data_IF_266863444611
#
_entry.id   IF_266863444611
#
_cell.length_a   1.000
_cell.length_b   1.000
_cell.length_c   1.000
_cell.angle_alpha   90.00
_cell.angle_beta   90.00
_cell.angle_gamma   90.00
#
_symmetry.space_group_name_H-M   'P 1'
#
loop_
_entity.id
_entity.type
_entity.pdbx_description
1 polymer ?
#
# COMPACT_ATOMS: atom_id res chain seq x y z
N UNK A 1 -73.71 -58.63 33.00
CA UNK A 1 -74.63 -58.35 32.38
C UNK A 1 -73.98 -57.56 30.85
N UNK A 2 -74.07 -57.89 29.72
CA UNK A 2 -73.12 -57.56 29.39
C UNK A 2 -73.70 -56.94 27.66
N UNK A 3 -74.13 -55.56 26.89
CA UNK A 3 -74.72 -55.27 26.22
C UNK A 3 -73.68 -54.64 25.37
N UNK A 4 -73.52 -55.46 24.33
CA UNK A 4 -72.81 -55.54 22.85
C UNK A 4 -73.26 -54.31 21.95
N UNK A 5 -72.80 -52.89 21.42
CA UNK A 5 -72.79 -52.29 20.22
C UNK A 5 -72.27 -52.01 19.29
N UNK A 6 -72.82 -53.08 18.49
CA UNK A 6 -71.87 -52.60 17.13
C UNK A 6 -72.03 -51.24 16.12
N UNK A 7 -70.95 -50.55 16.13
CA UNK A 7 -70.90 -49.38 14.77
C UNK A 7 -70.29 -49.97 13.50
N UNK A 8 -71.42 -49.66 12.68
CA UNK A 8 -71.53 -49.97 11.37
C UNK A 8 -70.33 -49.34 11.00
N UNK A 9 -69.49 -49.42 10.23
CA UNK A 9 -68.54 -48.35 9.43
C UNK A 9 -68.63 -48.09 7.88
N UNK A 10 -69.11 -46.60 7.92
CA UNK A 10 -69.06 -45.95 6.46
C UNK A 10 -68.14 -45.97 5.39
N UNK A 11 -68.09 -46.82 4.50
CA UNK A 11 -66.72 -46.41 3.53
C UNK A 11 -67.06 -45.34 2.56
N UNK A 12 -66.28 -44.46 2.36
CA UNK A 12 -66.23 -42.85 1.37
C UNK A 12 -65.36 -43.37 0.72
N UNK A 13 -65.70 -42.84 -0.64
CA UNK A 13 -64.74 -42.81 -1.57
C UNK A 13 -63.61 -41.95 -1.85
N UNK A 14 -62.74 -42.12 -1.64
CA UNK A 14 -60.88 -41.86 -1.69
C UNK A 14 -60.93 -40.42 -3.63
N UNK A 15 -61.27 -39.94 -3.73
CA UNK A 15 -60.97 -39.07 -5.06
C UNK A 15 -59.60 -38.98 -4.73
N UNK A 16 -58.99 -39.83 -5.67
CA UNK A 16 -57.49 -38.92 -6.12
C UNK A 16 -57.47 -37.92 -7.19
N UNK A 17 -57.14 -37.03 -7.05
CA UNK A 17 -56.75 -36.17 -7.83
C UNK A 17 -54.97 -35.74 -8.06
N UNK A 18 -54.88 -36.55 -9.10
CA UNK A 18 -53.18 -36.42 -9.58
C UNK A 18 -52.81 -34.73 -9.52
N UNK A 19 -52.24 -34.35 -8.56
CA UNK A 19 -51.62 -32.76 -8.97
C UNK A 19 -50.35 -33.15 -9.88
N UNK A 20 -50.47 -32.66 -10.50
CA UNK A 20 -48.83 -32.50 -11.66
C UNK A 20 -48.24 -31.52 -11.01
N UNK A 21 -47.01 -31.87 -10.62
CA UNK A 21 -45.99 -31.06 -10.00
C UNK A 21 -44.85 -30.68 -11.47
N UNK A 22 -44.95 -29.31 -11.72
CA UNK A 22 -44.33 -28.64 -12.48
C UNK A 22 -42.98 -28.35 -11.82
N UNK A 23 -42.20 -28.72 -11.82
CA UNK A 23 -40.51 -28.85 -11.35
C UNK A 23 -40.55 -26.66 -11.74
N UNK A 24 -40.74 -25.70 -10.85
CA UNK A 24 -39.96 -24.38 -10.85
C UNK A 24 -38.70 -24.52 -10.80
N UNK A 25 -38.02 -24.71 -11.83
CA UNK A 25 -36.30 -24.14 -12.15
C UNK A 25 -36.25 -22.88 -11.65
N UNK A 26 -35.99 -22.64 -10.33
CA UNK A 26 -34.99 -21.51 -10.18
C UNK A 26 -33.81 -20.91 -10.51
N UNK A 27 -33.89 -20.13 -11.59
CA UNK A 27 -32.77 -19.54 -11.87
C UNK A 27 -32.02 -19.02 -11.48
N UNK A 28 -30.72 -19.08 -10.83
CA UNK A 28 -29.90 -19.20 -10.34
C UNK A 28 -29.42 -17.69 -11.01
N UNK A 29 -30.17 -16.21 -10.91
CA UNK A 29 -29.80 -14.71 -11.50
C UNK A 29 -27.96 -15.19 -11.90
N UNK A 30 -27.26 -14.56 -12.75
CA UNK A 30 -26.11 -14.97 -12.56
C UNK A 30 -25.21 -13.45 -11.26
N UNK A 31 -24.67 -13.99 -10.85
CA UNK A 31 -24.02 -13.45 -9.19
C UNK A 31 -23.46 -11.95 -10.09
N UNK A 32 -23.57 -11.06 -10.36
CA UNK A 32 -22.82 -9.45 -10.70
C UNK A 32 -21.34 -9.68 -10.72
N UNK A 33 -20.76 -10.36 -11.11
CA UNK A 33 -19.45 -10.32 -11.39
C UNK A 33 -19.18 -8.66 -10.89
N UNK A 34 -18.14 -8.65 -9.29
CA UNK A 34 -17.57 -7.19 -9.26
C UNK A 34 -16.50 -6.97 -10.07
N UNK A 35 -16.92 -5.72 -10.50
CA UNK A 35 -16.00 -5.39 -12.02
C UNK A 35 -15.20 -5.00 -10.63
N UNK A 36 -13.60 -5.53 -11.56
CA UNK A 36 -12.49 -5.57 -11.20
C UNK A 36 -12.00 -4.26 -10.94
N UNK A 37 -11.42 -3.55 -9.59
CA UNK A 37 -11.04 -2.11 -10.02
C UNK A 37 -9.91 -2.13 -10.80
N UNK A 38 -10.34 -0.81 -11.83
CA UNK A 38 -9.65 -0.40 -12.91
C UNK A 38 -8.73 0.98 -12.43
N UNK A 39 -7.34 -0.09 -13.13
CA UNK A 39 -6.24 1.62 -12.81
C UNK A 39 -6.95 2.45 -13.49
N UNK A 40 -6.55 3.73 -13.07
CA UNK A 40 -7.13 4.51 -13.78
C UNK A 40 -5.90 6.14 -13.93
N UNK A 41 -5.59 5.80 -15.44
CA UNK A 41 -4.08 6.91 -15.44
C UNK A 41 -4.73 7.84 -16.39
N UNK A 42 -3.76 9.19 -16.41
CA UNK A 42 -3.69 10.56 -17.49
C UNK A 42 -2.30 10.55 -17.86
N UNK A 43 -1.95 11.64 -18.13
CA UNK A 43 -0.67 11.83 -19.02
C UNK A 43 -1.06 12.83 -20.01
N UNK A 44 0.37 13.49 -20.18
CA UNK A 44 1.04 14.45 -20.98
C UNK A 44 1.42 14.04 -22.45
N UNK A 45 1.47 12.34 -22.17
CA UNK A 45 2.67 12.20 -23.17
C UNK A 45 1.43 11.21 -23.69
N UNK A 46 0.98 11.49 -25.05
CA UNK A 46 0.22 10.50 -26.33
C UNK A 46 0.36 9.24 -25.82
N UNK A 47 -0.57 8.33 -25.48
CA UNK A 47 -0.81 6.78 -25.66
C UNK A 47 -0.10 6.22 -24.24
N UNK A 48 0.44 7.04 -23.51
CA UNK A 48 1.05 6.25 -22.38
C UNK A 48 0.32 6.09 -20.93
N UNK A 49 -0.68 7.00 -20.85
CA UNK A 49 -1.31 6.83 -20.08
C UNK A 49 -2.31 5.57 -20.39
N UNK A 50 -2.41 5.01 -21.43
CA UNK A 50 -3.39 3.98 -21.67
C UNK A 50 -2.58 2.27 -21.68
N UNK A 51 -1.51 2.84 -22.30
CA UNK A 51 -0.39 2.06 -22.12
C UNK A 51 -0.37 1.56 -20.44
N UNK A 52 0.17 2.21 -19.68
CA UNK A 52 0.22 2.07 -17.95
C UNK A 52 -1.05 1.26 -17.47
N UNK A 53 -1.78 1.91 -18.02
CA UNK A 53 -3.42 1.32 -17.49
C UNK A 53 -3.63 0.25 -17.60
N UNK A 54 -3.21 -0.55 -18.95
CA UNK A 54 -3.26 -2.17 -19.85
C UNK A 54 -2.18 -2.53 -18.81
N UNK A 55 -0.87 -2.05 -18.84
CA UNK A 55 0.06 -2.67 -18.31
C UNK A 55 0.05 -3.35 -16.79
N UNK A 56 -0.15 -2.51 -16.03
CA UNK A 56 -0.21 -2.60 -15.07
C UNK A 56 -1.69 -3.22 -14.21
N UNK A 57 -2.70 -3.25 -14.97
CA UNK A 57 -3.85 -4.36 -14.90
C UNK A 57 -3.12 -5.19 -15.26
N UNK A 58 -2.63 -5.68 -16.11
CA UNK A 58 -1.79 -7.16 -16.67
C UNK A 58 -1.24 -7.56 -15.70
N UNK A 59 -0.47 -6.50 -15.25
CA UNK A 59 0.53 -7.29 -13.91
C UNK A 59 -0.07 -7.40 -12.96
N UNK A 60 -1.43 -7.08 -12.60
CA UNK A 60 -2.51 -7.84 -11.28
C UNK A 60 -3.47 -8.86 -11.64
N UNK A 61 -3.53 -9.30 -12.79
CA UNK A 61 -3.88 -9.94 -13.36
C UNK A 61 -3.81 -11.47 -12.34
N UNK A 62 -4.54 -12.33 -11.67
CA UNK A 62 -4.50 -13.69 -11.00
C UNK A 62 -3.65 -13.21 -9.56
N UNK A 63 -3.53 -11.85 -9.68
CA UNK A 63 -2.73 -11.32 -8.26
C UNK A 63 -3.91 -11.56 -6.86
N UNK A 64 -4.17 -12.41 -6.23
CA UNK A 64 -4.75 -12.45 -4.54
C UNK A 64 -4.98 -11.32 -3.89
N UNK A 65 -5.43 -10.96 -2.79
CA UNK A 65 -5.30 -9.65 -1.72
C UNK A 65 -6.15 -8.19 -2.34
N UNK A 66 -5.82 -7.30 -2.01
CA UNK A 66 -6.19 -6.00 -2.04
C UNK A 66 -4.68 -5.13 -2.79
N UNK A 67 -4.89 -4.64 -3.63
CA UNK A 67 -3.77 -3.79 -3.86
C UNK A 67 -4.18 -2.41 -4.43
N UNK A 68 -3.03 -0.94 -3.86
CA UNK A 68 -3.41 0.08 -4.21
C UNK A 68 -2.36 0.70 -5.07
N UNK A 69 -2.38 1.32 -5.87
CA UNK A 69 -1.31 2.16 -6.58
C UNK A 69 -1.77 3.44 -6.63
N UNK A 70 -0.48 4.21 -6.73
CA UNK A 70 -0.03 5.60 -7.02
C UNK A 70 1.13 5.87 -7.50
N UNK A 71 0.71 6.72 -8.97
CA UNK A 71 2.57 6.30 -9.54
C UNK A 71 2.43 8.61 -10.09
N UNK A 72 3.04 9.43 -9.38
CA UNK A 72 3.07 10.29 -10.54
C UNK A 72 4.49 10.31 -11.32
N UNK A 73 4.38 10.69 -12.81
CA UNK A 73 5.67 11.46 -13.33
C UNK A 73 5.33 12.75 -13.67
N UNK A 74 6.63 13.56 -13.05
CA UNK A 74 6.77 15.19 -13.61
C UNK A 74 7.06 15.63 -14.81
N UNK A 75 7.98 14.74 -15.56
CA UNK A 75 8.32 14.61 -16.92
C UNK A 75 7.16 14.78 -17.50
N UNK A 76 6.47 14.14 -17.60
CA UNK A 76 5.45 13.56 -19.15
C UNK A 76 4.38 13.94 -18.30
N UNK A 77 4.09 14.69 -16.94
CA UNK A 77 2.54 14.88 -16.34
C UNK A 77 1.43 13.60 -16.21
N UNK A 78 2.07 12.43 -15.70
CA UNK A 78 1.86 11.77 -16.05
C UNK A 78 1.45 10.95 -14.11
N UNK A 79 -0.20 10.96 -13.82
CA UNK A 79 -0.54 10.19 -13.01
C UNK A 79 -2.00 8.86 -13.10
N UNK A 80 -1.28 7.65 -12.73
CA UNK A 80 -2.03 6.87 -12.28
C UNK A 80 -2.76 6.30 -11.02
N UNK A 81 -3.57 5.72 -10.46
CA UNK A 81 -4.41 5.66 -9.68
C UNK A 81 -5.24 4.09 -9.41
N UNK A 82 -4.80 3.21 -8.53
CA UNK A 82 -5.91 2.38 -8.11
C UNK A 82 -6.33 2.19 -6.85
N UNK A 83 -7.39 2.10 -6.56
CA UNK A 83 -7.99 1.94 -4.79
C UNK A 83 -7.12 3.53 -4.04
N UNK A 84 -7.40 4.22 -4.52
CA UNK A 84 -6.61 5.61 -3.93
C UNK A 84 -6.77 5.94 -2.41
N UNK A 85 -7.97 5.68 -2.17
CA UNK A 85 -8.30 6.14 -0.73
C UNK A 85 -8.46 4.68 0.17
N UNK A 86 -8.49 3.54 -0.16
CA UNK A 86 -8.21 2.20 0.79
C UNK A 86 -7.45 2.44 1.56
N UNK A 87 -7.87 2.02 3.01
CA UNK A 87 -6.64 2.17 3.83
C UNK A 87 -6.36 1.09 4.53
N UNK A 88 -5.05 1.08 4.90
CA UNK A 88 -3.89 0.19 5.03
C UNK A 88 -3.04 0.46 6.22
N UNK A 89 -2.77 -0.82 7.68
CA UNK A 89 -1.98 -0.53 8.37
C UNK A 89 -0.73 -0.32 7.65
N UNK A 90 0.51 0.35 7.51
CA UNK A 90 1.42 1.58 7.19
C UNK A 90 2.58 0.39 7.36
N UNK A 91 2.77 -0.23 8.29
CA UNK A 91 3.77 -1.02 8.64
C UNK A 91 5.06 0.02 9.03
N UNK A 92 6.07 -0.32 8.34
CA UNK A 92 7.50 0.78 8.41
C UNK A 92 7.43 1.22 7.55
N UNK A 93 5.94 2.01 6.46
CA UNK A 93 6.38 3.02 5.79
C UNK A 93 6.16 3.87 6.44
N UNK A 94 5.39 4.26 7.47
CA UNK A 94 5.17 5.16 8.68
C UNK A 94 6.64 5.62 8.91
N UNK A 95 7.71 5.22 9.01
CA UNK A 95 8.68 5.77 9.12
C UNK A 95 9.32 7.33 8.85
N UNK A 96 8.87 7.62 7.30
CA UNK A 96 9.27 8.47 6.36
C UNK A 96 8.09 9.32 7.14
N UNK A 97 6.98 9.24 7.69
CA UNK A 97 6.24 10.54 8.11
C UNK A 97 6.94 10.83 9.69
N UNK A 98 7.03 9.51 10.34
CA UNK A 98 7.78 9.94 11.87
C UNK A 98 9.34 11.21 11.42
N UNK A 99 9.85 10.53 10.39
CA UNK A 99 11.36 11.61 10.22
C UNK A 99 10.89 12.82 9.42
N UNK A 100 10.04 12.74 8.87
CA UNK A 100 9.69 14.42 8.39
C UNK A 100 8.54 15.08 9.77
N UNK A 101 7.84 14.46 10.09
CA UNK A 101 7.37 15.25 11.55
C UNK A 101 8.47 15.97 12.07
N UNK A 102 9.65 15.06 12.64
CA UNK A 102 10.51 15.40 13.24
C UNK A 102 11.37 16.72 12.67
N UNK A 103 12.07 16.54 11.67
CA UNK A 103 12.16 17.33 10.69
C UNK A 103 11.44 18.97 10.64
N UNK A 104 10.10 18.45 10.53
CA UNK A 104 9.13 19.89 10.71
C UNK A 104 8.79 20.27 11.82
N UNK A 105 9.10 19.39 13.08
CA UNK A 105 9.57 19.84 14.27
C UNK A 105 10.34 20.77 14.31
N UNK A 106 11.09 19.89 14.20
CA UNK A 106 12.74 21.00 14.12
C UNK A 106 12.99 22.31 13.58
N UNK A 107 12.13 22.47 12.22
CA UNK A 107 12.20 23.77 11.72
C UNK A 107 10.87 24.55 12.95
N UNK A 108 10.01 24.31 12.90
CA UNK A 108 9.09 25.29 13.80
C UNK A 108 9.94 25.62 14.86
N UNK A 109 10.88 25.13 15.53
CA UNK A 109 11.61 25.35 17.03
C UNK A 109 12.79 26.27 16.21
N UNK A 110 13.33 26.46 14.80
CA UNK A 110 14.22 27.08 14.46
C UNK A 110 15.39 26.29 15.39
N UNK A 111 15.46 24.78 14.94
CA UNK A 111 16.62 23.89 15.39
C UNK A 111 17.17 22.92 14.67
N UNK A 112 18.41 22.30 14.56
CA UNK A 112 18.76 21.47 13.99
C UNK A 112 18.54 20.14 15.12
N UNK A 113 18.81 19.07 14.15
CA UNK A 113 18.46 17.55 14.96
C UNK A 113 19.53 17.43 15.62
N UNK A 114 19.49 17.02 17.07
CA UNK A 114 20.51 16.74 17.80
C UNK A 114 21.32 15.50 16.93
N UNK A 115 22.38 15.04 17.32
CA UNK A 115 23.20 13.77 17.25
C UNK A 115 22.34 12.54 17.77
N UNK A 116 21.75 12.26 18.71
CA UNK A 116 20.93 11.25 19.25
C UNK A 116 19.82 10.96 17.89
N UNK A 117 19.43 11.97 17.45
CA UNK A 117 18.05 12.42 16.58
C UNK A 117 18.72 11.80 15.34
N UNK A 118 19.89 12.17 14.73
CA UNK A 118 20.39 11.96 13.81
C UNK A 118 20.61 10.96 13.49
N UNK A 119 21.08 9.97 14.59
CA UNK A 119 21.46 8.37 14.48
C UNK A 119 20.05 7.60 14.87
N UNK A 120 19.61 7.85 15.59
CA UNK A 120 17.47 7.32 15.31
C UNK A 120 17.50 7.43 13.73
N UNK A 121 17.34 8.31 13.71
CA UNK A 121 16.67 9.26 12.14
C UNK A 121 17.15 7.48 11.13
N UNK A 122 18.35 7.79 11.35
CA UNK A 122 20.02 7.03 10.31
C UNK A 122 19.22 5.51 10.54
N UNK A 123 19.14 5.32 11.71
CA UNK A 123 18.95 3.68 11.98
C UNK A 123 17.57 3.39 11.52
N UNK A 124 16.40 3.99 11.75
CA UNK A 124 15.19 4.23 11.20
C UNK A 124 14.64 3.50 10.14
N UNK A 125 15.72 4.51 9.36
CA UNK A 125 15.28 4.74 7.60
C UNK A 125 16.22 3.66 6.98
N UNK A 126 17.32 3.63 7.43
CA UNK A 126 18.16 2.79 6.81
C UNK A 126 18.22 0.80 7.10
N UNK A 127 17.70 0.99 8.00
CA UNK A 127 17.88 -0.46 8.50
C UNK A 127 16.59 -0.79 9.03
N UNK A 128 15.49 0.23 8.73
CA UNK A 128 14.42 -0.04 9.27
C UNK A 128 14.14 -0.37 11.24
N UNK A 129 14.66 0.52 11.57
CA UNK A 129 14.70 0.07 12.71
C UNK A 129 13.84 0.01 14.00
N UNK A 130 13.13 -0.93 14.23
CA UNK A 130 11.76 -0.47 15.36
C UNK A 130 11.90 0.52 16.64
N UNK A 131 13.51 -0.01 17.24
CA UNK A 131 13.99 0.53 18.24
C UNK A 131 14.17 1.99 18.43
N UNK A 132 14.85 2.31 17.27
CA UNK A 132 14.29 3.94 17.04
C UNK A 132 13.71 4.65 16.50
N UNK A 133 12.92 4.05 16.35
CA UNK A 133 11.27 4.09 15.28
C UNK A 133 10.17 5.00 17.02
N UNK A 134 10.16 3.69 18.04
CA UNK A 134 9.83 3.48 19.22
C UNK A 134 10.25 5.02 20.16
N UNK A 135 11.64 5.14 19.89
CA UNK A 135 11.91 6.49 20.64
C UNK A 135 11.67 7.82 19.81
N UNK A 136 11.56 7.85 18.95
CA UNK A 136 11.04 9.13 17.92
C UNK A 136 10.19 9.15 17.91
N UNK A 137 9.25 8.31 17.74
CA UNK A 137 7.46 8.47 18.10
C UNK A 137 7.05 8.88 19.80
N UNK A 138 7.94 7.95 20.24
CA UNK A 138 7.59 8.88 21.70
C UNK A 138 8.39 10.08 21.84
N UNK A 139 9.06 10.24 21.49
CA UNK A 139 9.64 12.17 21.67
C UNK A 139 8.65 13.47 20.81
N UNK A 140 8.15 12.45 19.71
CA UNK A 140 7.01 13.31 18.92
C UNK A 140 5.82 13.55 19.58
N UNK A 141 5.30 12.21 20.05
CA UNK A 141 3.67 11.72 20.55
C UNK A 141 2.66 12.33 19.59
N UNK A 142 1.66 11.65 19.24
CA UNK A 142 0.93 11.62 18.56
C UNK A 142 0.45 13.08 18.40
N UNK A 143 0.09 14.11 19.00
CA UNK A 143 0.26 15.43 18.74
C UNK A 143 0.91 16.10 17.87
N UNK A 144 2.18 16.09 17.59
CA UNK A 144 3.30 16.43 16.72
C UNK A 144 2.92 16.04 14.98
N UNK A 145 2.28 14.70 15.20
CA UNK A 145 2.38 13.51 14.46
C UNK A 145 1.40 14.18 13.40
N UNK A 146 0.08 14.54 14.49
CA UNK A 146 -1.19 15.26 13.68
C UNK A 146 -0.87 16.26 13.15
N UNK A 147 -0.08 17.30 13.47
CA UNK A 147 -0.06 18.80 13.35
C UNK A 147 0.56 18.58 12.41
N UNK A 148 2.16 17.29 11.78
CA UNK A 148 2.38 17.19 10.61
C UNK A 148 1.81 16.83 9.47
N UNK A 149 0.93 15.42 9.67
CA UNK A 149 -0.12 15.73 8.93
C UNK A 149 -0.97 16.35 8.31
N UNK A 150 -1.19 17.78 9.09
CA UNK A 150 -2.13 18.89 8.46
C UNK A 150 -1.39 19.66 7.82
N UNK A 151 -0.33 19.63 8.18
CA UNK A 151 0.81 21.09 7.22
C UNK A 151 1.19 20.10 5.86
N UNK A 152 1.01 18.69 6.06
CA UNK A 152 1.47 17.79 4.85
C UNK A 152 0.29 17.56 3.88
N UNK A 153 -1.38 18.33 4.08
CA UNK A 153 -2.06 17.41 3.77
C UNK A 153 -2.70 16.67 3.62
N UNK A 154 -2.11 15.44 4.59
CA UNK A 154 -2.30 14.11 4.60
C UNK A 154 -3.69 13.90 5.63
N UNK A 155 -4.54 14.03 4.61
CA UNK A 155 -6.02 14.14 5.75
C UNK A 155 -6.77 12.67 5.69
N UNK A 156 -6.09 11.65 5.56
CA UNK A 156 -6.82 10.27 4.63
C UNK A 156 -5.69 9.29 6.27
N UNK A 157 -4.85 9.90 6.66
CA UNK A 157 -3.88 9.16 7.43
C UNK A 157 -4.09 9.43 8.46
N UNK A 158 -4.05 8.59 9.61
CA UNK A 158 -4.68 8.30 10.91
C UNK A 158 -3.20 7.70 11.80
N UNK A 159 -2.74 8.36 12.72
CA UNK A 159 -1.28 7.76 13.74
C UNK A 159 -2.11 6.10 14.35
N UNK A 160 -1.43 5.27 14.57
CA UNK A 160 -2.07 4.02 15.24
C UNK A 160 -2.27 4.80 16.85
N UNK A 161 -2.90 3.90 16.78
CA UNK A 161 -3.79 3.50 19.12
C UNK A 161 -2.20 3.09 20.00
N UNK A 162 -2.41 3.83 20.90
CA UNK A 162 -1.21 2.91 21.96
C UNK A 162 -0.33 2.62 21.68
N UNK A 163 0.73 3.83 21.14
CA UNK A 163 1.96 3.85 20.85
C UNK A 163 2.64 2.59 19.60
N UNK A 164 1.33 1.63 19.03
CA UNK A 164 0.96 1.10 17.67
C UNK A 164 1.36 2.31 16.60
N UNK A 165 2.68 2.71 16.19
CA UNK A 165 3.37 3.45 15.09
C UNK A 165 2.83 2.70 14.02
N UNK A 166 3.33 1.43 13.61
CA UNK A 166 3.18 0.27 12.49
C UNK A 166 1.35 0.15 12.45
N UNK A 167 0.13 0.44 13.07
CA UNK A 167 -0.97 0.53 12.84
C UNK A 167 -1.31 1.65 12.14
N UNK A 168 -0.36 3.15 11.96
CA UNK A 168 -1.20 3.97 11.48
C UNK A 168 -1.69 3.73 9.99
N UNK A 169 -3.14 3.84 9.87
CA UNK A 169 -3.58 3.94 8.85
C UNK A 169 -3.15 4.69 7.50
N UNK A 170 -2.63 4.27 6.39
CA UNK A 170 -2.39 4.79 5.26
C UNK A 170 -3.01 4.62 3.79
N UNK A 171 -3.20 5.49 2.99
CA UNK A 171 -3.04 5.43 1.85
C UNK A 171 -2.45 5.48 0.81
N UNK A 172 -2.55 5.14 -0.65
CA UNK A 172 -1.55 5.51 -1.38
C UNK A 172 -1.75 6.90 -1.95
N UNK A 173 -3.26 7.54 -1.67
CA UNK A 173 -2.86 8.85 -1.80
C UNK A 173 -2.00 10.24 -0.97
N UNK A 174 -2.52 10.00 0.02
CA UNK A 174 -1.42 10.44 1.07
C UNK A 174 0.06 9.87 1.07
N UNK A 175 0.31 8.76 1.01
CA UNK A 175 2.02 8.55 0.58
C UNK A 175 2.28 9.14 -0.57
N UNK A 176 1.41 9.35 -1.81
CA UNK A 176 2.04 10.14 -2.65
C UNK A 176 2.22 12.12 -2.46
N UNK A 177 1.51 12.17 -1.78
CA UNK A 177 1.43 13.69 -0.86
C UNK A 177 2.88 13.74 -0.15
N UNK A 178 3.09 12.61 0.74
CA UNK A 178 4.13 12.53 1.33
C UNK A 178 5.34 12.77 0.39
N UNK A 179 5.42 11.62 -0.92
CA UNK A 179 6.76 11.71 -1.61
C UNK A 179 6.63 13.09 -2.59
N UNK A 180 5.68 13.44 -2.84
CA UNK A 180 5.22 14.69 -3.55
C UNK A 180 6.21 15.94 -2.54
N UNK A 181 5.83 15.70 -1.18
CA UNK A 181 6.56 17.29 -0.48
C UNK A 181 7.58 16.94 -0.14
N UNK A 182 8.33 15.95 -0.23
CA UNK A 182 9.57 14.92 -0.44
C UNK A 182 10.53 15.83 -1.50
N UNK A 183 9.81 15.70 -2.70
CA UNK A 183 10.45 15.31 -4.22
C UNK A 183 10.40 17.03 -4.40
N UNK A 184 9.74 18.11 -3.77
CA UNK A 184 9.24 19.26 -4.54
C UNK A 184 9.48 20.63 -3.73
N UNK A 185 10.50 21.61 -3.78
CA UNK A 185 10.48 22.91 -3.08
C UNK A 185 8.50 23.08 -2.39
N UNK A 186 8.63 23.50 -1.12
CA UNK A 186 7.25 24.11 0.07
C UNK A 186 7.68 24.37 0.71
N UNK A 187 6.86 25.08 1.40
CA UNK A 187 6.76 25.42 2.96
C UNK A 187 6.95 25.11 4.07
N UNK A 188 6.48 23.50 4.16
CA UNK A 188 6.72 22.40 4.95
C UNK A 188 7.89 22.12 5.57
N UNK A 189 8.89 21.67 4.69
CA UNK A 189 9.74 21.11 5.03
C UNK A 189 10.80 21.80 4.31
N UNK A 190 12.12 22.38 4.83
CA UNK A 190 13.05 23.23 3.99
C UNK A 190 14.07 22.32 2.97
N UNK A 191 14.79 22.88 2.52
CA UNK A 191 15.16 22.28 1.48
C UNK A 191 16.70 20.55 1.77
N UNK A 192 17.02 21.83 2.86
CA UNK A 192 18.09 20.38 3.59
C UNK A 192 16.86 19.55 4.38
N UNK A 193 16.07 19.84 4.82
CA UNK A 193 15.22 18.42 5.45
C UNK A 193 15.04 17.44 4.66
N UNK A 194 14.09 17.85 3.32
CA UNK A 194 13.98 16.84 1.92
C UNK A 194 14.96 16.17 1.60
N UNK A 195 16.60 17.16 1.36
CA UNK A 195 17.10 15.53 0.92
C UNK A 195 17.83 15.39 1.76
N UNK A 196 17.41 15.80 2.96
CA UNK A 196 18.19 14.54 4.03
C UNK A 196 17.09 13.47 4.44
N UNK A 197 16.02 13.58 4.37
CA UNK A 197 15.21 12.18 4.12
C UNK A 197 15.56 11.47 2.87
N UNK A 198 15.71 12.43 1.58
CA UNK A 198 15.94 11.50 0.62
C UNK A 198 17.22 10.80 1.00
N UNK A 199 18.32 11.54 0.87
CA UNK A 199 19.59 10.35 1.48
C UNK A 199 19.30 9.71 1.87
N UNK A 200 18.70 9.60 3.12
CA UNK A 200 18.36 7.89 4.05
C UNK A 200 17.70 6.73 3.04
N UNK A 201 16.58 7.54 2.43
CA UNK A 201 15.70 6.53 1.45
C UNK A 201 16.63 5.98 0.40
N UNK A 202 17.72 6.93 -0.50
CA UNK A 202 18.71 6.57 -0.99
C UNK A 202 19.59 5.27 -0.43
N UNK A 203 19.62 5.12 1.00
CA UNK A 203 20.96 4.42 1.54
C UNK A 203 19.94 3.82 2.55
N UNK A 204 19.06 2.70 2.58
CA UNK A 204 18.71 1.68 2.88
C UNK A 204 19.90 0.79 2.39
N UNK A 205 19.96 -0.59 3.00
CA UNK A 205 20.88 -1.87 3.14
C UNK A 205 20.12 -2.20 2.52
N UNK A 206 21.01 -2.93 1.55
CA UNK A 206 20.49 -4.23 0.28
C UNK A 206 19.28 -4.64 0.65
N UNK A 207 19.33 -5.28 1.66
CA UNK A 207 17.71 -6.39 2.01
C UNK A 207 16.64 -5.42 1.96
N UNK A 208 17.11 -4.41 2.63
CA UNK A 208 15.97 -3.35 2.37
C UNK A 208 15.57 -2.69 0.81
N UNK A 209 16.41 -2.78 -0.38
CA UNK A 209 16.41 -2.22 -1.91
C UNK A 209 15.31 -3.09 -2.69
N UNK A 210 14.01 -3.99 -1.87
CA UNK A 210 12.93 -4.47 -2.78
C UNK A 210 11.57 -3.64 -3.08
N UNK A 211 10.59 -4.16 -3.78
CA UNK A 211 9.54 -3.80 -3.91
C UNK A 211 9.71 -2.21 -5.24
N UNK A 212 8.77 -1.41 -5.06
CA UNK A 212 8.95 -0.40 -6.02
C UNK A 212 10.57 -0.17 -6.61
N UNK A 213 12.12 -0.25 -6.07
CA UNK A 213 13.03 -0.65 -6.83
C UNK A 213 13.22 -1.52 -7.68
N UNK A 214 12.17 -2.59 -7.94
CA UNK A 214 12.68 -3.51 -8.91
C UNK A 214 12.15 -2.87 -10.70
N UNK A 215 12.90 -3.12 -11.62
CA UNK A 215 12.68 -2.56 -12.98
C UNK A 215 13.13 -0.79 -13.09
N UNK A 216 13.83 -0.24 -11.68
CA UNK A 216 14.59 1.15 -12.25
C UNK A 216 15.56 1.27 -13.01
N UNK A 217 15.75 2.02 -14.03
CA UNK A 217 16.76 2.19 -14.69
C UNK A 217 17.87 2.60 -13.96
N UNK A 218 18.84 2.28 -14.38
CA UNK A 218 20.47 2.67 -13.87
C UNK A 218 21.04 4.22 -13.89
N UNK A 219 20.22 4.93 -14.60
CA UNK A 219 20.28 6.81 -14.86
C UNK A 219 19.80 7.40 -13.71
N UNK A 220 18.35 6.20 -12.38
CA UNK A 220 17.99 7.12 -11.35
C UNK A 220 18.63 7.09 -10.28
N UNK A 221 18.64 7.42 -9.18
CA UNK A 221 18.46 7.57 -7.77
C UNK A 221 17.79 7.03 -7.33
N UNK A 222 17.33 5.54 -6.47
CA UNK A 222 16.29 4.96 -6.04
C UNK A 222 15.92 5.62 -4.53
N UNK A 223 15.06 6.44 -3.93
CA UNK A 223 14.93 6.53 -2.72
C UNK A 223 13.57 5.24 -2.57
N UNK A 224 13.69 4.63 -1.46
CA UNK A 224 12.91 3.77 -0.71
C UNK A 224 12.32 3.76 0.67
N UNK A 225 11.06 3.05 0.86
CA UNK A 225 10.87 2.70 2.10
C UNK A 225 10.27 1.68 1.71
N UNK A 226 10.25 0.24 2.54
CA UNK A 226 9.70 -0.71 2.92
C UNK A 226 8.80 -0.86 4.14
N UNK A 227 7.77 -1.59 4.04
CA UNK A 227 7.36 -1.94 5.14
C UNK A 227 6.35 -3.36 5.02
N UNK A 228 6.51 -4.38 6.19
CA UNK A 228 5.55 -5.47 6.02
C UNK A 228 5.01 -5.92 7.28
N UNK A 229 4.03 -6.82 7.73
CA UNK A 229 3.38 -6.91 8.66
C UNK A 229 2.26 -7.72 8.52
N UNK A 230 2.52 -9.33 9.98
CA UNK A 230 1.74 -9.90 9.54
C UNK A 230 0.23 -9.83 9.98
N UNK A 231 -0.79 -9.93 10.19
CA UNK A 231 -2.05 -9.99 10.82
C UNK A 231 -2.61 -11.52 11.24
N UNK A 232 -3.31 -11.79 12.60
CA UNK A 232 -4.46 -12.92 12.16
C UNK A 232 -5.67 -13.06 11.21
N UNK A 233 -5.81 -11.59 11.02
CA UNK A 233 -7.35 -11.59 9.93
C UNK A 233 -6.62 -11.03 8.63
N UNK A 234 -6.49 -11.73 7.05
CA UNK A 234 -6.19 -10.72 6.06
C UNK A 234 -4.56 -11.16 5.84
N UNK A 235 -4.15 -11.77 6.66
CA UNK A 235 -2.34 -12.39 6.19
C UNK A 235 -1.66 -11.34 5.76
N UNK A 236 -0.63 -11.24 5.31
CA UNK A 236 0.50 -9.87 5.29
C UNK A 236 -0.16 -8.52 3.95
N UNK A 237 0.55 -7.49 5.15
CA UNK A 237 0.44 -6.50 4.44
C UNK A 237 1.87 -6.41 3.87
N UNK A 238 2.25 -5.71 2.79
CA UNK A 238 2.98 -5.69 2.17
C UNK A 238 3.33 -4.39 1.49
N UNK A 239 4.24 -3.47 1.70
CA UNK A 239 4.62 -1.69 0.99
C UNK A 239 5.66 -1.36 0.70
N UNK A 240 5.51 -0.98 0.02
CA UNK A 240 6.70 0.03 -1.05
C UNK A 240 6.47 1.72 -1.32
N UNK A 241 6.85 2.17 -0.98
CA UNK A 241 6.99 3.84 -1.42
C UNK A 241 8.36 4.28 -2.29
N UNK A 242 8.68 5.07 -3.19
CA UNK A 242 9.72 5.07 -3.31
C UNK A 242 9.49 6.53 -4.52
N UNK A 243 10.98 7.25 -4.25
CA UNK A 243 11.07 7.94 -5.38
C UNK A 243 12.01 7.63 -6.22
N UNK A 244 12.21 8.18 -7.72
CA UNK A 244 12.94 7.90 -8.48
C UNK A 244 13.14 9.12 -9.17
N UNK A 245 14.73 9.81 -9.32
CA UNK A 245 14.77 10.81 -9.65
C UNK A 245 16.37 10.71 -10.70
N UNK A 246 16.66 11.64 -11.43
CA UNK A 246 18.18 11.40 -12.47
C UNK A 246 17.95 11.22 -13.53
N UNK A 247 18.82 11.42 -14.58
CA UNK A 247 18.85 11.01 -15.78
C UNK A 247 17.33 11.52 -16.97
N UNK A 248 17.34 12.51 -16.28
CA UNK A 248 16.00 12.76 -17.49
C UNK A 248 14.60 12.50 -16.25
N UNK A 249 15.00 12.28 -15.58
CA UNK A 249 13.29 11.68 -15.14
C UNK A 249 13.23 12.02 -13.58
N UNK A 250 11.62 11.98 -12.99
CA UNK A 250 11.31 12.78 -11.96
C UNK A 250 9.92 12.21 -11.47
N UNK A 251 9.41 11.08 -11.05
CA UNK A 251 8.68 10.33 -10.52
C UNK A 251 8.70 9.24 -9.35
N UNK A 252 7.37 9.16 -8.50
CA UNK A 252 7.04 8.38 -7.82
C UNK A 252 6.07 7.20 -7.91
N UNK A 253 6.29 6.34 -7.11
CA UNK A 253 5.53 4.94 -7.12
C UNK A 253 5.01 4.52 -5.59
N UNK A 254 4.14 4.86 -5.29
CA UNK A 254 3.25 4.05 -4.02
C UNK A 254 2.56 2.82 -4.25
N UNK A 255 2.67 1.58 -3.75
CA UNK A 255 2.30 0.19 -3.94
C UNK A 255 2.02 -0.10 -2.42
N UNK A 256 0.26 -0.58 -2.15
CA UNK A 256 0.36 -0.80 -0.76
C UNK A 256 -0.56 -2.02 -1.14
N UNK A 257 -0.37 -3.14 -0.26
CA UNK A 257 -0.93 -4.95 -0.69
C UNK A 257 -1.31 -4.95 0.75
N UNK A 258 -2.61 -5.68 1.27
CA UNK A 258 -3.10 -6.36 2.08
C UNK A 258 -4.05 -8.05 1.69
N UNK A 259 -4.10 -8.51 2.28
CA UNK A 259 -4.87 -9.99 2.03
C UNK A 259 -3.67 -11.14 1.21
N UNK A 260 -1.96 -10.62 1.71
CA UNK A 260 -1.35 -11.71 0.81
C UNK A 260 -1.16 -12.79 1.61
N UNK A 261 -0.70 -14.03 0.82
CA UNK A 261 -0.40 -15.34 1.85
C UNK A 261 0.54 -15.40 2.41
N UNK A 262 1.73 -15.04 1.38
CA UNK A 262 3.03 -14.63 2.38
C UNK A 262 3.76 -13.34 2.27
N UNK A 263 4.25 -13.09 2.93
CA UNK A 263 5.31 -11.84 2.79
C UNK A 263 5.88 -11.66 1.19
N UNK A 264 6.93 -12.68 0.57
CA UNK A 264 7.30 -12.55 -0.86
C UNK A 264 6.03 -12.85 -1.11
N UNK A 265 4.98 -12.96 -1.52
CA UNK A 265 3.83 -13.04 -2.55
C UNK A 265 3.46 -11.44 -2.42
N UNK A 266 3.49 -10.71 -1.56
CA UNK A 266 3.10 -9.62 -1.59
C UNK A 266 4.23 -8.74 -2.08
N UNK A 267 5.61 -9.21 -1.81
CA UNK A 267 7.05 -8.36 -2.59
C UNK A 267 6.99 -8.44 -4.47
N UNK A 268 6.11 -9.86 -4.35
CA UNK A 268 6.34 -10.36 -5.93
C UNK A 268 5.22 -9.18 -7.00
N UNK A 269 4.15 -9.14 -5.85
CA UNK A 269 2.96 -8.29 -6.71
C UNK A 269 3.40 -7.01 -6.84
N UNK A 270 4.21 -6.28 -6.00
CA UNK A 270 4.82 -5.13 -5.99
C UNK A 270 5.71 -5.05 -6.67
N UNK A 271 6.68 -5.68 -6.79
CA UNK A 271 8.02 -5.58 -7.79
C UNK A 271 7.19 -5.76 -9.36
N UNK A 272 6.35 -6.62 -9.80
CA UNK A 272 5.62 -6.63 -11.14
C UNK A 272 5.20 -5.64 -11.49
N UNK A 273 4.15 -4.98 -10.80
CA UNK A 273 3.73 -3.73 -10.47
C UNK A 273 4.72 -2.71 -11.30
N UNK A 274 5.55 -2.62 -10.33
CA UNK A 274 7.22 -1.62 -10.26
C UNK A 274 7.53 -1.94 -11.65
N UNK A 275 7.72 -3.05 -11.77
CA UNK A 275 8.50 -3.43 -13.46
C UNK A 275 7.90 -2.81 -14.77
N UNK A 276 6.64 -2.83 -14.65
CA UNK A 276 6.17 -2.60 -15.86
C UNK A 276 6.04 -0.85 -15.65
N UNK A 277 5.76 -0.14 -14.54
CA UNK A 277 5.86 1.09 -14.69
C UNK A 277 6.97 2.05 -15.07
N UNK A 278 8.37 1.52 -14.34
CA UNK A 278 9.38 1.78 -14.71
C UNK A 278 9.64 1.41 -15.70
N UNK A 279 9.09 0.68 -16.89
CA UNK A 279 9.82 0.28 -18.21
C UNK A 279 8.91 1.12 -19.28
N UNK A 280 7.64 1.85 -18.66
CA UNK A 280 7.03 2.58 -19.21
C UNK A 280 7.16 3.60 -19.86
N UNK A 281 7.15 4.56 -18.06
CA UNK A 281 7.97 5.79 -17.75
C UNK A 281 9.37 6.16 -18.45
N UNK A 282 10.38 4.78 -18.79
CA UNK A 282 11.21 4.92 -19.11
C UNK A 282 12.19 3.86 -20.29
N UNK A 283 11.19 4.15 -21.64
CA UNK A 283 11.48 3.28 -22.41
C UNK A 283 12.50 3.42 -23.15
N UNK A 284 13.65 4.22 -22.95
CA UNK A 284 14.91 4.68 -23.65
C UNK A 284 15.96 3.27 -23.25
N UNK A 285 15.72 3.24 -21.82
CA UNK A 285 16.48 2.39 -20.55
C UNK A 285 16.61 1.24 -20.77
N UNK A 286 17.70 0.26 -21.46
CA UNK A 286 18.14 -1.04 -21.74
C UNK A 286 17.89 -1.87 -20.71
N UNK A 287 17.19 -2.87 -21.37
CA UNK A 287 16.61 -4.32 -20.09
C UNK A 287 17.94 -4.18 -19.04
N UNK A 288 18.97 -4.73 -19.95
CA UNK A 288 20.30 -5.00 -18.79
C UNK A 288 20.61 -3.94 -17.59
N UNK A 289 20.15 -2.81 -18.26
CA UNK A 289 20.22 -1.37 -17.24
C UNK A 289 19.34 -1.65 -16.10
N UNK A 290 18.34 -2.13 -15.99
CA UNK A 290 17.29 -2.53 -15.10
C UNK A 290 18.04 -2.94 -13.74
N UNK A 291 17.12 -2.49 -13.08
CA UNK A 291 17.59 -2.62 -11.27
C UNK A 291 16.56 -4.54 -10.96
N UNK A 292 17.92 -5.21 -10.31
CA UNK A 292 16.72 -6.10 -9.86
C UNK A 292 17.00 -6.61 -8.91
N UNK A 293 16.18 -6.66 -7.57
CA UNK A 293 16.89 -7.37 -5.98
C UNK A 293 17.43 -8.37 -5.97
N UNK A 294 18.07 -8.31 -5.91
CA UNK A 294 18.95 -9.41 -5.26
C UNK A 294 19.01 -10.54 -3.53
N UNK A 295 18.57 -9.53 -3.08
CA UNK A 295 18.34 -9.98 -1.49
C UNK A 295 16.57 -10.15 -1.56
N UNK A 296 15.90 -11.14 -1.12
CA UNK A 296 14.59 -11.53 -0.25
C UNK A 296 14.63 -10.74 1.30
N UNK A 297 13.61 -9.90 1.21
CA UNK A 297 12.92 -9.51 2.43
C UNK A 297 13.17 -10.82 3.96
N UNK A 298 13.80 -10.01 4.82
CA UNK A 298 13.66 -11.46 6.61
C UNK A 298 12.39 -10.72 6.82
N UNK A 299 12.14 -11.76 7.15
CA UNK A 299 10.60 -11.63 8.02
C UNK A 299 11.15 -10.74 9.34
N UNK A 300 10.83 -9.88 10.03
CA UNK A 300 10.94 -9.38 11.01
C UNK A 300 9.75 -9.20 11.82
N UNK A 301 9.59 -9.72 12.86
CA UNK A 301 8.68 -10.15 13.91
C UNK A 301 8.57 -8.67 14.44
N UNK A 302 7.68 -7.49 14.11
CA UNK A 302 6.63 -6.48 14.40
C UNK A 302 5.79 -7.11 15.60
N UNK A 303 6.15 -6.42 16.65
CA UNK A 303 5.15 -6.61 18.00
C UNK A 303 4.10 -5.58 17.64
N UNK A 304 3.19 -5.82 16.99
CA UNK A 304 1.72 -5.32 17.42
C UNK A 304 1.03 -6.31 17.52
N UNK A 305 -0.32 -6.14 18.18
CA UNK A 305 -1.62 -6.92 18.51
C UNK A 305 -1.64 -7.68 17.67
N UNK A 306 -2.07 -9.31 18.20
CA UNK A 306 -2.73 -9.87 16.87
C UNK A 306 -4.14 -9.25 17.32
N UNK A 307 -4.80 -8.50 16.40
CA UNK A 307 -6.27 -8.24 16.08
C UNK A 307 -6.59 -9.26 15.79
#
# INVERSE_FOLDING_TARGET
MTHHTSLRARVLPVVAAAGILVPVVAGAAPASAATAPQVSCTSGKAGLATKLQRDITAALAGRAGTVAVNVRDRVTNTSCTLRATTSYDSASVVKVTVLATLLWDAKKHNRYLTTRESQLATAMITKSDNAATTALWNQLGVTKVKGFLAAAGMTQTVPGSGGYWGLTRINVTDEQKLLWLLTTKNTVLTDSARAYVLKLMANVIPSQQWGTPAGAPSSVTKHVKNGWLQRSTRGWRVHSIGAFRGGGHDYSISVLTDGNSTMNYGVQTIQAVSKVIHRDLTPSAAASSRYTPTTSPREAYVAVPRG
#
